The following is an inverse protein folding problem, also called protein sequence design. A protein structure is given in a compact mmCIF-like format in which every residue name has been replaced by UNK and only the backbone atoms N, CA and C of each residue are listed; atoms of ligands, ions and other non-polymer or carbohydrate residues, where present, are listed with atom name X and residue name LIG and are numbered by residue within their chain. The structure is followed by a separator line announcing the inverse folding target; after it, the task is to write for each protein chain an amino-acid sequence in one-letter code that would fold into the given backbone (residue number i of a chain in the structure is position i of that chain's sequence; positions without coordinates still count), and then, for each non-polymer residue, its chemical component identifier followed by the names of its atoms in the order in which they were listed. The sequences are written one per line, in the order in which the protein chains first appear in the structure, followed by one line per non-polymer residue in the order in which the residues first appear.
data_IF_730805039690
#
_entry.id   IF_730805039690
#
_cell.length_a   1.000
_cell.length_b   1.000
_cell.length_c   1.000
_cell.angle_alpha   90.00
_cell.angle_beta   90.00
_cell.angle_gamma   90.00
#
_symmetry.space_group_name_H-M   'P 1'
#
loop_
_entity.id
_entity.type
_entity.pdbx_description
1 polymer ?
#
# COMPACT_ATOMS: atom_id res chain seq x y z
N UNK A 1 -52.14 37.43 43.85
CA UNK A 1 -50.85 37.81 45.07
C UNK A 1 -51.06 35.97 45.61
N UNK A 2 -50.13 35.26 44.98
CA UNK A 2 -49.49 33.88 45.62
C UNK A 2 -48.19 33.25 44.87
N UNK A 3 -47.14 33.73 45.39
CA UNK A 3 -45.98 33.51 45.08
C UNK A 3 -45.52 31.93 45.96
N UNK A 4 -45.09 31.06 45.25
CA UNK A 4 -44.80 29.77 45.76
C UNK A 4 -43.28 29.24 44.68
N UNK A 5 -42.26 28.82 45.37
CA UNK A 5 -40.92 28.55 44.65
C UNK A 5 -41.03 27.16 44.35
N UNK A 6 -40.22 26.43 43.41
CA UNK A 6 -39.63 25.55 43.25
C UNK A 6 -38.40 25.56 42.63
N UNK A 7 -37.12 25.32 43.62
CA UNK A 7 -35.90 24.27 43.56
C UNK A 7 -34.99 24.50 42.06
N UNK A 8 -33.90 25.26 42.08
CA UNK A 8 -33.09 25.30 41.24
C UNK A 8 -32.13 24.14 41.55
N UNK A 9 -31.99 23.32 40.56
CA UNK A 9 -31.38 22.10 40.45
C UNK A 9 -29.67 22.19 40.44
N UNK A 10 -28.86 22.74 41.37
CA UNK A 10 -27.50 23.00 40.24
C UNK A 10 -26.82 21.34 39.77
N UNK A 11 -26.45 21.91 38.53
CA UNK A 11 -26.05 21.14 37.44
C UNK A 11 -24.51 21.15 37.92
N UNK A 12 -24.15 19.91 38.29
CA UNK A 12 -22.46 20.09 38.56
C UNK A 12 -22.05 19.67 37.40
N UNK A 13 -21.22 20.40 36.24
CA UNK A 13 -20.74 19.97 35.08
C UNK A 13 -19.41 19.34 34.98
N UNK A 14 -19.66 17.69 35.39
CA UNK A 14 -18.07 16.68 35.31
C UNK A 14 -18.04 16.94 33.88
N UNK A 15 -16.68 17.68 33.90
CA UNK A 15 -15.66 17.39 32.37
C UNK A 15 -15.12 15.89 31.87
N UNK A 16 -16.27 15.62 31.34
CA UNK A 16 -16.09 14.12 30.50
C UNK A 16 -14.61 14.48 29.46
N UNK A 17 -13.89 14.25 29.84
CA UNK A 17 -12.51 13.96 28.97
C UNK A 17 -12.07 12.63 28.88
N UNK A 18 -13.36 12.22 27.68
CA UNK A 18 -12.76 11.12 27.03
C UNK A 18 -11.53 11.06 26.37
N UNK A 19 -10.76 10.26 26.71
CA UNK A 19 -8.78 10.45 26.02
C UNK A 19 -8.93 9.31 25.32
N UNK A 20 -9.57 9.94 23.65
CA UNK A 20 -9.42 9.07 22.71
C UNK A 20 -8.32 8.05 22.30
N UNK A 21 -8.49 6.69 23.03
CA UNK A 21 -7.93 5.71 22.62
C UNK A 21 -8.26 5.04 21.77
N UNK A 22 -8.42 5.75 20.58
CA UNK A 22 -7.82 4.56 19.11
C UNK A 22 -6.28 4.45 19.29
N UNK A 23 -6.19 2.60 19.68
CA UNK A 23 -5.38 2.30 19.05
C UNK A 23 -4.94 2.68 17.18
N UNK A 24 -3.89 3.20 17.02
CA UNK A 24 -3.45 3.19 15.88
C UNK A 24 -2.72 2.11 15.74
N UNK A 25 -4.14 1.13 14.86
CA UNK A 25 -3.35 0.13 13.89
C UNK A 25 -1.77 0.04 13.67
N UNK A 26 -1.40 -1.04 13.84
CA UNK A 26 0.04 -1.09 13.93
C UNK A 26 0.26 -0.76 12.32
N UNK A 27 0.97 0.75 12.56
CA UNK A 27 1.73 1.41 11.02
C UNK A 27 2.42 0.07 10.53
N UNK A 28 1.45 -0.70 9.27
CA UNK A 28 2.03 -1.26 8.36
C UNK A 28 3.50 -0.24 7.45
N UNK A 29 4.47 -0.53 8.40
CA UNK A 29 5.73 0.35 7.69
C UNK A 29 5.44 -0.32 6.35
N UNK A 30 6.32 1.39 5.66
CA UNK A 30 6.36 1.01 3.76
C UNK A 30 7.88 0.46 4.33
N UNK A 31 7.68 -0.95 4.10
CA UNK A 31 8.50 -1.68 3.79
C UNK A 31 8.93 -1.35 2.25
N UNK A 32 10.05 -0.05 2.49
CA UNK A 32 11.04 0.29 1.45
C UNK A 32 11.42 -0.97 1.32
N UNK A 33 10.91 -1.83 0.14
CA UNK A 33 10.86 -2.42 -0.27
C UNK A 33 12.66 -2.50 -0.55
N UNK A 34 13.53 -2.67 0.04
CA UNK A 34 15.13 -2.33 -0.12
C UNK A 34 15.52 -3.37 -1.81
N UNK A 35 14.89 -2.52 -2.78
CA UNK A 35 15.67 -3.74 -3.86
C UNK A 35 16.71 -4.42 -3.59
N UNK A 36 16.74 -5.21 -3.71
CA UNK A 36 18.07 -5.92 -3.60
C UNK A 36 18.34 -5.79 -5.04
N UNK A 37 19.33 -4.25 -5.29
CA UNK A 37 20.23 -4.28 -6.71
C UNK A 37 21.28 -4.90 -6.14
N UNK A 38 21.25 -6.55 -6.73
CA UNK A 38 21.96 -6.87 -6.93
C UNK A 38 23.15 -6.76 -8.30
N UNK A 39 23.95 -6.03 -8.14
CA UNK A 39 24.52 -5.11 -9.15
C UNK A 39 24.30 -5.53 -10.55
N UNK A 40 23.84 -7.16 -10.65
CA UNK A 40 23.86 -7.57 -11.64
C UNK A 40 22.54 -7.82 -12.56
N UNK A 41 21.24 -7.68 -11.59
CA UNK A 41 19.89 -7.98 -12.35
C UNK A 41 19.09 -6.93 -12.55
N UNK A 42 19.06 -6.47 -13.93
CA UNK A 42 18.34 -5.27 -14.40
C UNK A 42 16.80 -5.86 -13.71
N UNK A 43 16.26 -4.89 -12.97
CA UNK A 43 14.80 -4.53 -12.26
C UNK A 43 14.09 -3.57 -12.65
N UNK A 44 13.09 -3.50 -13.44
CA UNK A 44 12.39 -2.28 -13.34
C UNK A 44 11.30 -2.64 -12.81
N UNK A 45 10.14 -1.24 -12.42
CA UNK A 45 8.67 -1.31 -11.71
C UNK A 45 7.57 -0.72 -13.19
N UNK A 46 7.24 -1.99 -13.46
CA UNK A 46 5.61 -1.75 -14.00
C UNK A 46 4.69 -2.42 -13.89
N UNK A 47 3.16 -1.72 -14.51
CA UNK A 47 2.32 -2.62 -14.02
C UNK A 47 2.28 -3.94 -14.76
N UNK A 48 2.16 -5.07 -13.92
CA UNK A 48 1.72 -6.22 -14.48
C UNK A 48 0.01 -6.37 -14.62
N UNK A 49 0.27 -7.27 -16.02
CA UNK A 49 -0.95 -7.71 -16.62
C UNK A 49 -1.81 -8.42 -16.14
N UNK A 50 -1.29 -9.20 -15.39
CA UNK A 50 -1.48 -10.54 -14.71
C UNK A 50 -2.37 -9.82 -13.39
N UNK A 51 -1.49 -8.98 -12.24
CA UNK A 51 -1.99 -8.78 -10.95
C UNK A 51 -2.50 -7.40 -11.16
N UNK A 52 -2.33 -6.46 -12.05
CA UNK A 52 -3.19 -5.50 -12.14
C UNK A 52 -2.32 -3.86 -11.57
N UNK A 53 -1.50 -4.38 -10.81
CA UNK A 53 -0.39 -3.90 -10.31
C UNK A 53 0.82 -3.39 -10.48
N UNK A 54 1.09 -2.10 -10.25
CA UNK A 54 3.07 -1.05 -10.31
C UNK A 54 3.72 -2.58 -9.46
N UNK A 55 4.84 -3.63 -9.76
CA UNK A 55 5.61 -4.40 -9.32
C UNK A 55 6.82 -4.20 -10.22
N UNK A 56 7.90 -4.85 -9.00
CA UNK A 56 9.10 -4.86 -9.61
C UNK A 56 9.24 -6.04 -10.86
N UNK A 57 9.74 -5.84 -11.55
CA UNK A 57 9.61 -7.07 -12.89
C UNK A 57 11.43 -7.42 -12.97
N UNK A 58 11.44 -8.45 -13.15
CA UNK A 58 13.40 -9.07 -13.50
C UNK A 58 13.07 -9.08 -15.44
N UNK A 59 13.99 -9.05 -16.18
CA UNK A 59 14.21 -9.72 -17.21
C UNK A 59 13.62 -11.08 -17.36
N UNK A 60 12.56 -11.70 -18.24
CA UNK A 60 12.19 -12.85 -18.65
C UNK A 60 12.82 -12.98 -20.01
N UNK A 61 11.72 -14.09 -20.62
CA UNK A 61 12.20 -14.56 -21.85
C UNK A 61 12.02 -13.76 -22.85
N UNK A 62 13.05 -14.11 -24.05
CA UNK A 62 13.04 -13.04 -24.99
C UNK A 62 13.17 -14.05 -25.92
N UNK A 63 12.17 -12.64 -27.32
CA UNK A 63 11.79 -13.33 -28.56
C UNK A 63 12.91 -12.74 -29.58
N UNK A 64 13.54 -13.18 -30.61
CA UNK A 64 14.23 -12.88 -31.55
C UNK A 64 13.92 -13.34 -32.95
N UNK A 65 14.22 -12.22 -33.64
CA UNK A 65 14.07 -12.70 -35.67
C UNK A 65 14.48 -13.58 -36.06
N UNK A 66 14.73 -14.23 -37.32
CA UNK A 66 15.21 -14.78 -37.93
C UNK A 66 16.84 -14.72 -37.62
N UNK A 67 17.38 -13.35 -37.66
CA UNK A 67 18.57 -13.40 -38.08
C UNK A 67 19.30 -12.69 -36.85
N UNK A 68 18.84 -13.10 -35.48
CA UNK A 68 18.83 -13.08 -34.09
C UNK A 68 18.91 -11.25 -33.60
N UNK A 69 17.68 -10.64 -34.25
CA UNK A 69 18.46 -9.47 -33.72
C UNK A 69 16.49 -9.47 -32.35
N UNK A 70 16.53 -8.65 -31.42
CA UNK A 70 15.75 -8.81 -29.68
C UNK A 70 14.85 -8.09 -31.10
N UNK A 71 13.40 -8.76 -31.03
CA UNK A 71 12.34 -8.24 -31.17
C UNK A 71 11.38 -7.58 -29.74
N UNK A 72 10.95 -8.63 -28.99
CA UNK A 72 10.51 -8.68 -27.60
C UNK A 72 11.61 -8.91 -25.85
N UNK A 73 11.85 -8.41 -25.16
CA UNK A 73 11.88 -8.38 -23.84
C UNK A 73 11.17 -8.69 -23.21
N UNK A 74 10.57 -9.74 -22.93
CA UNK A 74 9.64 -10.38 -21.73
C UNK A 74 9.92 -9.84 -19.90
N UNK A 75 9.06 -9.12 -19.09
CA UNK A 75 9.54 -8.93 -18.02
C UNK A 75 8.60 -9.65 -16.84
N UNK A 76 9.36 -10.53 -16.43
CA UNK A 76 8.58 -11.64 -15.04
C UNK A 76 8.41 -10.75 -13.74
N UNK A 77 6.98 -10.94 -13.41
CA UNK A 77 6.64 -9.96 -12.00
C UNK A 77 7.04 -11.02 -11.00
N UNK A 78 8.10 -9.90 -9.71
CA UNK A 78 8.80 -10.49 -8.97
C UNK A 78 7.80 -10.89 -7.81
N UNK A 79 5.90 -10.00 -7.94
CA UNK A 79 5.28 -10.48 -6.64
C UNK A 79 4.03 -11.20 -7.03
N UNK A 80 3.97 -12.25 -8.22
CA UNK A 80 2.90 -13.23 -8.59
C UNK A 80 3.79 -13.91 -9.71
N UNK A 81 3.50 -15.70 -9.43
CA UNK A 81 3.76 -16.47 -10.14
C UNK A 81 3.39 -16.14 -11.94
N UNK A 82 2.30 -15.65 -12.10
CA UNK A 82 1.91 -15.88 -13.28
C UNK A 82 1.89 -14.92 -13.96
N UNK A 83 2.68 -13.52 -13.55
CA UNK A 83 2.53 -12.38 -14.25
C UNK A 83 3.40 -11.58 -14.90
N UNK A 84 3.25 -11.63 -15.86
CA UNK A 84 4.52 -10.93 -17.11
C UNK A 84 3.34 -9.60 -17.88
N UNK A 85 4.89 -8.91 -18.47
CA UNK A 85 4.81 -7.58 -18.91
C UNK A 85 5.92 -7.31 -19.96
N UNK A 86 5.76 -6.64 -21.07
CA UNK A 86 6.49 -6.15 -21.98
C UNK A 86 7.65 -4.88 -21.75
#
# INVERSE_FOLDING_TARGET
MSTTVATGQAIVEVPITMDRRDSPTPEAMPQRSRAFSDPGVVTRTVECLSCGSATVHVKGRVTHDRQGGLLVQWWDCTACEEGEAV
#
